data_IF_690878975435
#
_entry.id   IF_690878975435
#
_cell.length_a   1.000
_cell.length_b   1.000
_cell.length_c   1.000
_cell.angle_alpha   90.00
_cell.angle_beta   90.00
_cell.angle_gamma   90.00
#
_symmetry.space_group_name_H-M   'P 1'
#
loop_
_entity.id
_entity.type
_entity.pdbx_description
1 polymer ?
#
# COMPACT_ATOMS: atom_id res chain seq x y z
N UNK A 1 22.90 -9.97 -10.93
CA UNK A 1 22.52 -8.76 -11.55
C UNK A 1 21.54 -8.47 -10.50
N UNK A 2 22.24 -7.50 -9.23
CA UNK A 2 21.50 -8.39 -8.11
C UNK A 2 20.80 -6.91 -7.20
N UNK A 3 19.56 -8.06 -6.40
CA UNK A 3 18.27 -6.97 -6.51
C UNK A 3 18.07 -6.02 -5.31
N UNK A 4 19.64 -5.86 -4.92
CA UNK A 4 19.95 -4.22 -4.08
C UNK A 4 20.40 -3.44 -4.96
N UNK A 5 19.98 -3.62 -6.27
CA UNK A 5 20.20 -2.04 -7.08
C UNK A 5 18.91 -1.59 -7.15
N UNK A 6 18.18 -2.86 -7.54
CA UNK A 6 16.96 -2.68 -7.39
C UNK A 6 15.58 -1.47 -6.24
N UNK A 7 16.22 -2.40 -5.21
CA UNK A 7 16.00 -1.78 -4.21
C UNK A 7 16.33 -0.32 -3.69
N UNK A 8 17.13 -0.32 -3.87
CA UNK A 8 18.30 1.02 -3.71
C UNK A 8 17.41 1.86 -4.45
N UNK A 9 17.20 1.65 -5.55
CA UNK A 9 16.74 2.82 -7.05
C UNK A 9 15.36 2.57 -6.38
N UNK A 10 14.69 1.87 -5.77
CA UNK A 10 13.34 2.27 -5.80
C UNK A 10 12.93 3.17 -4.65
N UNK A 11 14.05 3.14 -3.19
CA UNK A 11 14.08 3.92 -2.29
C UNK A 11 14.50 5.41 -2.48
N UNK A 12 15.02 5.42 -3.67
CA UNK A 12 15.47 6.75 -4.32
C UNK A 12 14.55 7.08 -5.00
N UNK A 13 12.86 6.44 -5.37
CA UNK A 13 12.23 7.18 -6.44
C UNK A 13 11.62 7.31 -5.32
N UNK A 14 11.09 7.01 -4.20
CA UNK A 14 10.04 7.42 -3.09
C UNK A 14 10.40 8.64 -2.33
N UNK A 15 11.46 8.81 -2.07
CA UNK A 15 12.53 10.02 -1.67
C UNK A 15 13.83 10.59 -2.18
N UNK A 16 13.57 11.92 -2.23
CA UNK A 16 14.47 12.65 -2.62
C UNK A 16 16.04 11.99 -2.03
N UNK A 17 16.42 11.10 -3.14
CA UNK A 17 17.84 10.51 -2.74
C UNK A 17 19.04 11.34 -2.07
N UNK A 18 18.91 12.63 -2.27
CA UNK A 18 19.76 13.58 -1.52
C UNK A 18 19.77 14.21 -0.25
N UNK A 19 18.28 13.55 -0.09
CA UNK A 19 18.13 13.82 1.33
C UNK A 19 16.84 13.46 2.42
N UNK A 20 16.43 12.26 1.50
CA UNK A 20 15.10 11.84 2.75
C UNK A 20 15.24 10.11 2.21
N UNK A 21 16.30 9.30 2.35
CA UNK A 21 17.13 7.87 2.70
C UNK A 21 16.86 7.37 4.52
N UNK A 22 17.48 8.57 4.92
CA UNK A 22 17.57 8.33 6.44
C UNK A 22 16.39 7.55 7.01
N UNK A 23 15.27 8.56 7.11
CA UNK A 23 13.84 7.94 7.46
C UNK A 23 13.61 6.68 6.95
N UNK A 24 13.30 6.35 5.58
CA UNK A 24 13.40 4.88 5.40
C UNK A 24 14.18 3.87 5.57
N UNK A 25 15.50 4.30 6.11
CA UNK A 25 16.55 3.48 6.83
C UNK A 25 15.56 3.21 8.62
N UNK A 26 15.35 4.10 9.18
CA UNK A 26 15.11 3.84 10.17
C UNK A 26 13.68 3.00 10.78
N UNK A 27 12.41 3.25 9.73
CA UNK A 27 11.90 2.54 9.84
C UNK A 27 12.28 0.82 9.45
N UNK A 28 13.07 0.70 8.30
CA UNK A 28 14.02 -0.74 8.22
C UNK A 28 14.65 -1.18 8.97
N UNK A 29 15.16 -0.14 9.81
CA UNK A 29 16.07 -0.69 11.59
C UNK A 29 14.91 -1.13 12.63
N UNK A 30 13.90 -0.73 13.05
CA UNK A 30 12.70 -1.11 13.17
C UNK A 30 12.19 -2.28 13.25
N UNK A 31 12.00 -2.75 11.93
CA UNK A 31 11.93 -3.93 11.57
C UNK A 31 12.44 -4.86 11.73
N UNK A 32 13.78 -4.71 11.46
CA UNK A 32 15.12 -5.60 11.38
C UNK A 32 15.13 -5.81 12.77
N UNK A 33 15.31 -4.77 13.97
CA UNK A 33 15.16 -5.85 14.83
C UNK A 33 14.41 -6.30 15.45
N UNK A 34 13.17 -6.27 15.11
CA UNK A 34 11.70 -6.56 15.93
C UNK A 34 11.57 -7.92 15.46
N UNK A 35 11.85 -8.40 13.91
CA UNK A 35 11.64 -10.29 13.24
C UNK A 35 12.60 -10.76 13.32
N UNK A 36 13.47 -10.04 13.99
CA UNK A 36 15.20 -11.21 14.33
C UNK A 36 15.60 -11.48 13.24
N UNK A 37 17.23 -11.10 13.02
CA UNK A 37 17.50 -11.55 11.98
C UNK A 37 18.14 -12.97 12.32
N UNK A 38 17.37 -13.68 11.44
CA UNK A 38 17.48 -14.70 11.85
C UNK A 38 18.29 -15.77 10.18
N UNK A 39 19.46 -15.88 10.03
CA UNK A 39 20.15 -16.63 9.01
C UNK A 39 20.53 -16.40 7.76
N UNK A 40 20.98 -15.87 7.29
CA UNK A 40 22.37 -16.22 6.23
C UNK A 40 21.87 -15.79 5.12
N UNK A 41 20.56 -15.23 4.55
CA UNK A 41 20.13 -14.87 3.00
C UNK A 41 20.54 -13.47 3.45
N UNK A 42 21.82 -13.22 2.72
CA UNK A 42 21.89 -11.60 2.15
C UNK A 42 20.67 -11.38 1.42
N UNK A 43 19.95 -10.44 2.56
CA UNK A 43 18.44 -9.43 1.81
C UNK A 43 18.89 -8.75 1.31
N UNK A 44 19.03 -8.75 -0.06
CA UNK A 44 19.06 -7.86 -0.98
C UNK A 44 17.63 -7.48 -1.73
N UNK A 45 16.68 -6.53 -1.14
CA UNK A 45 15.15 -6.20 -1.70
C UNK A 45 14.60 -5.53 -1.05
N UNK A 46 14.21 -4.19 -1.28
CA UNK A 46 13.20 -2.88 -1.43
C UNK A 46 12.07 -2.57 0.24
N UNK A 47 12.93 -1.41 0.66
CA UNK A 47 12.07 -0.04 1.13
C UNK A 47 10.91 -0.05 -0.11
N UNK A 48 9.79 -0.43 -0.06
CA UNK A 48 8.68 -0.70 -0.82
C UNK A 48 9.22 -2.40 -1.54
N UNK A 49 9.06 -3.27 -0.39
CA UNK A 49 8.09 -4.13 -1.23
C UNK A 49 8.37 -5.61 -0.48
N UNK A 50 7.88 -6.62 0.20
CA UNK A 50 8.02 -8.01 0.76
C UNK A 50 8.71 -8.24 1.73
N UNK A 51 9.07 -9.69 2.73
CA UNK A 51 7.70 -10.72 2.00
C UNK A 51 7.38 -11.47 4.14
N UNK A 52 6.33 -12.08 3.74
CA UNK A 52 6.03 -13.08 4.36
C UNK A 52 4.68 -13.94 3.13
N UNK A 53 4.38 -15.17 4.02
CA UNK A 53 3.13 -15.91 3.13
C UNK A 53 1.60 -14.82 2.52
N UNK A 54 1.68 -14.29 3.77
CA UNK A 54 0.75 -13.12 4.03
C UNK A 54 1.12 -11.65 3.39
N UNK A 55 0.79 -11.43 2.36
CA UNK A 55 1.40 -10.13 1.36
C UNK A 55 0.75 -9.01 1.59
N UNK A 56 1.39 -8.49 2.79
CA UNK A 56 1.20 -6.78 3.33
C UNK A 56 1.83 -5.65 2.52
N UNK A 57 1.28 -4.95 1.72
CA UNK A 57 1.27 -3.74 1.76
C UNK A 57 1.63 -2.51 2.56
N UNK A 58 3.01 -1.98 2.79
CA UNK A 58 3.44 -1.00 4.06
C UNK A 58 3.74 0.03 2.58
N UNK A 59 2.91 1.43 2.89
CA UNK A 59 3.14 2.37 1.97
C UNK A 59 3.95 3.47 3.43
N UNK A 60 5.24 3.82 2.76
CA UNK A 60 5.55 4.73 3.77
C UNK A 60 5.74 6.61 2.96
N UNK A 61 4.19 7.09 3.29
CA UNK A 61 4.02 8.88 2.68
C UNK A 61 4.31 9.66 3.09
N UNK A 62 5.22 10.46 2.45
CA UNK A 62 6.33 11.37 2.81
C UNK A 62 5.69 12.46 1.50
N UNK A 63 6.29 13.73 1.81
CA UNK A 63 6.17 15.25 1.39
C UNK A 63 5.47 14.62 -0.25
N UNK A 64 6.63 13.83 -1.55
CA UNK A 64 6.40 13.78 -2.97
C UNK A 64 5.41 12.16 -2.89
N UNK A 65 5.21 11.38 -1.74
CA UNK A 65 4.64 10.06 -2.32
C UNK A 65 3.53 10.25 -2.96
N UNK A 66 2.53 10.60 -2.39
CA UNK A 66 1.48 11.19 -3.75
C UNK A 66 1.47 11.40 -5.08
N UNK A 67 2.61 11.92 -5.50
CA UNK A 67 2.81 12.58 -6.87
C UNK A 67 3.11 11.83 -7.75
N UNK A 68 3.50 10.46 -6.83
CA UNK A 68 4.01 9.49 -7.73
C UNK A 68 3.05 8.68 -8.24
N UNK A 69 2.99 8.69 -9.75
CA UNK A 69 2.14 7.79 -10.62
C UNK A 69 2.29 6.24 -10.01
N UNK A 70 3.41 5.75 -10.07
CA UNK A 70 3.65 4.19 -9.86
C UNK A 70 2.87 3.85 -8.20
N UNK A 71 3.00 4.67 -7.51
CA UNK A 71 2.42 4.51 -6.15
C UNK A 71 1.16 4.14 -6.29
N UNK A 72 0.49 5.11 -6.95
CA UNK A 72 -0.92 5.07 -7.24
C UNK A 72 -1.66 3.97 -7.78
N UNK A 73 -0.33 3.61 -8.78
CA UNK A 73 -1.00 2.00 -9.72
C UNK A 73 -0.73 0.94 -8.74
N UNK A 74 0.32 0.94 -7.76
CA UNK A 74 0.75 -0.09 -6.57
C UNK A 74 -0.19 -0.29 -5.63
N UNK A 75 -0.70 0.67 -5.00
CA UNK A 75 -1.70 0.83 -3.96
C UNK A 75 -3.14 0.03 -4.69
N UNK A 76 -3.44 0.38 -5.96
CA UNK A 76 -4.59 -0.16 -6.62
C UNK A 76 -4.49 -1.57 -7.18
N UNK A 77 -3.28 -1.93 -7.28
CA UNK A 77 -2.88 -3.30 -7.65
C UNK A 77 -3.17 -3.90 -6.21
N UNK A 78 -2.77 -3.67 -5.19
CA UNK A 78 -3.03 -4.33 -3.84
C UNK A 78 -4.27 -4.26 -3.35
N UNK A 79 -4.98 -3.34 -3.68
CA UNK A 79 -6.83 -3.21 -3.42
C UNK A 79 -7.51 -4.11 -4.27
N UNK A 80 -7.23 -4.43 -5.79
CA UNK A 80 -7.79 -5.42 -6.28
C UNK A 80 -7.29 -6.78 -5.80
N UNK A 81 -6.28 -6.92 -5.48
CA UNK A 81 -5.36 -8.43 -4.95
C UNK A 81 -6.22 -8.66 -3.54
N UNK A 82 -7.04 -7.71 -2.59
CA UNK A 82 -6.87 -7.82 -1.83
C UNK A 82 -6.10 -8.18 -0.79
N UNK A 83 -4.49 -7.40 -0.93
CA UNK A 83 -3.54 -7.19 -0.17
C UNK A 83 -3.93 -6.30 0.85
N UNK A 84 -3.39 -6.38 1.92
CA UNK A 84 -4.04 -5.74 3.30
C UNK A 84 -3.06 -4.60 2.56
N UNK A 85 -3.37 -3.23 3.55
CA UNK A 85 -2.29 -1.86 3.13
C UNK A 85 -2.70 -1.42 4.55
N UNK A 86 -1.31 -0.90 4.91
CA UNK A 86 -1.01 0.02 5.86
C UNK A 86 0.01 1.80 5.22
N UNK A 87 -0.77 2.59 5.82
CA UNK A 87 -0.05 3.85 4.90
C UNK A 87 0.48 4.16 6.58
N UNK A 88 2.09 4.79 6.44
CA UNK A 88 2.77 5.40 7.36
C UNK A 88 3.30 6.45 7.50
N UNK A 89 2.65 7.64 7.93
CA UNK A 89 3.27 9.19 7.28
C UNK A 89 5.12 9.49 8.00
N UNK A 90 5.84 9.04 7.62
CA UNK A 90 7.14 9.35 7.90
C UNK A 90 7.38 11.04 8.14
N UNK A 91 6.49 11.35 7.14
CA UNK A 91 7.48 13.36 7.37
C UNK A 91 7.77 13.81 8.49
N UNK A 92 7.03 13.27 9.85
CA UNK A 92 7.28 13.16 11.23
C UNK A 92 8.80 12.99 11.88
N UNK A 93 9.65 12.31 10.71
CA UNK A 93 10.56 11.87 11.61
C UNK A 93 11.66 13.14 10.61
N UNK A 94 12.93 13.05 11.33
CA UNK A 94 14.02 13.58 11.43
C UNK A 94 14.86 12.81 10.71
N UNK A 95 15.60 14.43 9.88
CA UNK A 95 16.57 13.57 8.67
C UNK A 95 17.46 14.32 9.23
N UNK A 96 18.55 13.68 8.48
CA UNK A 96 20.38 13.63 9.47
C UNK A 96 20.69 15.60 9.36
N UNK A 97 19.84 16.43 9.13
CA UNK A 97 20.06 17.83 9.69
C UNK A 97 19.02 18.32 10.69
N UNK A 98 18.50 16.92 11.52
CA UNK A 98 17.55 16.83 12.41
C UNK A 98 16.02 18.00 12.11
N UNK A 99 16.17 18.17 10.60
CA UNK A 99 14.92 19.16 9.97
C UNK A 99 13.77 18.12 9.56
N UNK A 100 12.19 18.20 10.46
CA UNK A 100 11.61 17.84 9.27
C UNK A 100 10.76 17.87 8.25
N UNK A 101 10.44 16.83 7.43
CA UNK A 101 9.42 17.61 5.94
C UNK A 101 8.57 18.59 6.34
N UNK A 102 7.96 19.10 4.96
CA UNK A 102 6.63 19.25 5.20
C UNK A 102 5.91 17.64 4.77
N UNK A 103 4.46 17.91 5.89
CA UNK A 103 3.67 16.59 5.63
C UNK A 103 2.95 16.56 3.80
N UNK A 104 3.19 15.36 3.38
CA UNK A 104 2.73 15.37 1.99
C UNK A 104 1.28 14.91 2.15
N UNK A 105 0.37 15.08 1.06
CA UNK A 105 -0.97 14.74 0.83
C UNK A 105 -1.29 12.78 0.80
N UNK A 106 -1.77 12.77 1.29
CA UNK A 106 -1.87 10.91 1.56
C UNK A 106 -2.07 10.74 0.13
N UNK A 107 -1.59 9.17 -0.56
CA UNK A 107 -1.93 9.02 -1.62
C UNK A 107 -3.15 8.38 -1.87
N UNK A 108 -3.87 8.03 -0.78
CA UNK A 108 -4.92 7.15 -0.94
C UNK A 108 -6.20 8.12 -0.65
N UNK A 109 -6.11 9.54 -1.04
CA UNK A 109 -6.89 10.42 -0.92
C UNK A 109 -6.98 10.58 -2.71
N UNK A 110 -6.09 10.32 -3.34
CA UNK A 110 -6.08 10.30 -5.04
C UNK A 110 -6.80 9.18 -5.36
N UNK A 111 -7.49 7.87 -4.96
CA UNK A 111 -7.74 7.07 -5.42
C UNK A 111 -8.97 6.46 -4.79
N UNK A 112 -9.98 6.20 -5.58
CA UNK A 112 -11.66 6.37 -5.09
C UNK A 112 -12.27 4.80 -5.78
N UNK A 113 -13.28 4.26 -4.66
CA UNK A 113 -13.78 2.87 -5.45
C UNK A 113 -15.30 3.45 -5.62
N UNK A 114 -16.22 3.24 -6.59
CA UNK A 114 -17.47 3.63 -6.66
C UNK A 114 -18.30 2.06 -7.28
N UNK A 115 -19.43 1.76 -6.40
CA UNK A 115 -19.75 0.51 -6.63
C UNK A 115 -21.20 0.54 -7.29
N UNK A 116 -21.36 0.13 -8.13
CA UNK A 116 -22.53 0.00 -9.38
C UNK A 116 -23.22 -1.41 -9.86
N UNK A 117 -24.37 -1.89 -9.14
CA UNK A 117 -24.77 -3.32 -9.58
C UNK A 117 -23.53 -4.13 -8.46
N UNK A 118 -23.16 -4.57 -9.78
CA UNK A 118 -21.82 -5.81 -9.40
C UNK A 118 -20.73 -5.46 -9.63
N UNK A 119 -20.50 -4.29 -10.16
CA UNK A 119 -19.30 -3.60 -11.10
C UNK A 119 -18.84 -2.66 -10.01
N UNK A 120 -17.33 -2.40 -9.25
CA UNK A 120 -16.55 -1.83 -8.69
C UNK A 120 -16.01 -1.30 -9.91
N UNK A 121 -16.33 0.25 -10.24
CA UNK A 121 -15.49 1.23 -11.01
C UNK A 121 -14.46 1.89 -9.68
N UNK A 122 -13.36 2.12 -10.20
CA UNK A 122 -11.62 2.29 -9.89
C UNK A 122 -11.60 3.89 -10.40
N UNK A 123 -11.06 4.49 -9.72
CA UNK A 123 -11.00 6.09 -10.07
C UNK A 123 -9.37 6.13 -9.43
N UNK A 124 -8.94 7.49 -10.49
CA UNK A 124 -7.70 7.69 -9.71
C UNK A 124 -7.49 9.39 -10.06
N UNK A 125 -7.81 10.07 -9.26
CA UNK A 125 -7.60 11.76 -9.45
C UNK A 125 -5.69 12.31 -9.88
N UNK A 126 -6.03 13.10 -11.13
CA UNK A 126 -5.11 13.23 -11.65
C UNK A 126 -5.06 14.72 -11.57
N UNK A 127 -4.06 15.04 -10.48
CA UNK A 127 -3.68 16.67 -10.66
C UNK A 127 -3.32 17.46 -10.82
N UNK A 128 -2.95 16.78 -12.25
CA UNK A 128 -2.64 17.87 -13.25
C UNK A 128 -3.87 18.50 -14.01
N UNK A 129 -5.25 17.87 -14.02
CA UNK A 129 -6.38 18.31 -14.66
C UNK A 129 -7.51 18.65 -13.83
N UNK A 130 -7.18 17.89 -12.49
CA UNK A 130 -8.05 18.14 -11.51
C UNK A 130 -9.43 17.40 -11.72
N UNK A 131 -9.34 16.16 -12.66
CA UNK A 131 -10.55 15.57 -13.02
C UNK A 131 -9.81 14.07 -12.10
N UNK A 132 -11.05 13.30 -11.85
CA UNK A 132 -10.97 11.68 -11.68
C UNK A 132 -11.05 11.35 -12.86
N UNK A 133 -10.36 10.32 -13.07
CA UNK A 133 -9.96 9.54 -14.61
C UNK A 133 -10.31 7.65 -13.94
N UNK A 134 -10.50 6.85 -14.81
CA UNK A 134 -10.42 5.63 -14.31
C UNK A 134 -9.24 5.14 -14.32
N UNK A 135 -9.17 4.38 -13.11
CA UNK A 135 -7.48 3.97 -12.28
C UNK A 135 -6.79 3.09 -13.59
N UNK A 136 -5.63 3.70 -13.75
CA UNK A 136 -4.57 2.54 -15.15
C UNK A 136 -4.21 1.61 -14.45
N UNK A 137 -4.23 0.91 -13.18
CA UNK A 137 -4.76 -0.58 -13.05
C UNK A 137 -5.14 -1.36 -13.40
N UNK A 138 -6.69 -0.67 -13.08
CA UNK A 138 -8.03 -1.30 -13.82
C UNK A 138 -9.20 -0.39 -14.11
N UNK A 139 -9.72 -0.25 -15.01
CA UNK A 139 -11.09 0.84 -14.90
C UNK A 139 -12.28 0.23 -13.92
N UNK A 140 -11.93 -1.48 -13.62
CA UNK A 140 -12.95 -1.74 -12.86
C UNK A 140 -12.88 -3.54 -12.64
N UNK A 141 -13.59 -3.55 -11.61
CA UNK A 141 -13.68 -5.16 -11.26
C UNK A 141 -15.20 -5.38 -10.82
N UNK A 142 -15.19 -6.84 -10.17
CA UNK A 142 -16.66 -7.10 -10.04
C UNK A 142 -16.56 -6.88 -8.67
N UNK A 143 -17.36 -6.05 -8.36
CA UNK A 143 -17.14 -6.04 -6.87
C UNK A 143 -17.10 -6.92 -5.99
N UNK A 144 -17.46 -8.22 -6.00
CA UNK A 144 -17.13 -9.70 -5.05
C UNK A 144 -15.73 -9.70 -5.32
N UNK A 145 -14.95 -9.21 -6.33
CA UNK A 145 -13.65 -9.66 -6.42
C UNK A 145 -12.78 -8.99 -5.77
N UNK A 146 -12.59 -7.96 -4.36
CA UNK A 146 -11.93 -6.95 -3.40
C UNK A 146 -12.78 -7.90 -2.21
N UNK A 147 -11.99 -8.04 -1.45
CA UNK A 147 -12.51 -8.46 -0.16
C UNK A 147 -12.38 -7.67 1.06
N UNK A 148 -12.57 -6.05 0.81
CA UNK A 148 -13.04 -5.39 1.08
C UNK A 148 -14.45 -4.56 1.87
N UNK A 149 -14.91 -4.82 2.77
CA UNK A 149 -16.53 -4.08 3.22
C UNK A 149 -17.00 -2.75 2.52
N UNK A 150 -17.56 -2.55 1.63
CA UNK A 150 -17.64 -1.35 1.04
C UNK A 150 -19.29 -1.45 1.39
N UNK A 151 -20.01 -0.41 2.11
CA UNK A 151 -21.16 0.47 2.25
C UNK A 151 -21.80 1.03 1.48
N UNK A 152 -23.25 0.25 0.69
CA UNK A 152 -23.43 1.55 -0.28
C UNK A 152 -22.92 1.43 -1.65
N UNK A 153 -22.92 2.59 -2.55
CA UNK A 153 -22.90 2.27 -3.93
C UNK A 153 -21.50 3.26 -4.17
N UNK A 154 -20.55 4.14 -3.07
CA UNK A 154 -19.61 5.09 -3.18
C UNK A 154 -20.29 6.49 -3.60
N UNK A 155 -19.25 7.35 -3.54
CA UNK A 155 -17.85 7.09 -3.58
C UNK A 155 -16.85 6.69 -2.92
N UNK A 156 -16.16 5.76 -2.28
CA UNK A 156 -15.60 5.52 -1.30
C UNK A 156 -14.08 5.72 -1.68
N UNK A 157 -13.32 6.67 -0.56
CA UNK A 157 -11.65 6.90 -0.49
C UNK A 157 -11.00 6.12 -0.54
N UNK A 158 -9.99 5.56 -0.69
CA UNK A 158 -9.34 4.34 -0.33
C UNK A 158 -8.34 4.73 1.09
N UNK A 159 -8.61 6.07 1.49
CA UNK A 159 -8.32 6.78 2.73
C UNK A 159 -9.64 6.21 3.96
N UNK A 160 -10.75 5.91 3.26
CA UNK A 160 -11.89 5.90 4.18
C UNK A 160 -11.67 4.42 4.20
N UNK A 161 -10.99 3.32 3.95
CA UNK A 161 -11.03 2.08 3.86
C UNK A 161 -9.95 1.78 4.88
N UNK A 162 -8.91 1.87 4.54
CA UNK A 162 -7.32 1.90 4.97
C UNK A 162 -7.30 2.84 6.03
N UNK A 163 -6.58 2.21 7.04
CA UNK A 163 -5.97 2.89 7.96
C UNK A 163 -4.66 3.67 7.72
N UNK A 164 -4.08 5.07 8.41
CA UNK A 164 -3.30 5.79 8.22
C UNK A 164 -2.48 6.15 9.51
N UNK A 165 -1.28 5.97 9.83
CA UNK A 165 -0.93 5.74 10.49
C UNK A 165 0.24 7.10 10.87
N UNK A 166 0.68 7.91 11.29
CA UNK A 166 2.08 8.59 11.72
C UNK A 166 3.05 7.83 12.70
N UNK A 167 3.91 8.07 12.22
CA UNK A 167 5.31 7.93 12.73
C UNK A 167 5.62 7.82 14.16
N UNK A 168 5.51 9.20 14.44
CA UNK A 168 6.24 9.98 15.49
C UNK A 168 4.44 9.35 16.57
N UNK A 169 3.18 10.16 15.92
CA UNK A 169 2.04 10.16 17.58
C UNK A 169 1.33 9.10 17.52
N UNK A 170 1.63 8.06 16.68
CA UNK A 170 1.19 6.48 17.04
C UNK A 170 1.95 5.96 17.72
N UNK A 171 3.56 6.32 17.80
CA UNK A 171 4.62 5.37 18.55
C UNK A 171 5.00 4.26 17.43
N UNK A 172 5.01 4.62 16.14
CA UNK A 172 5.53 3.57 15.16
C UNK A 172 6.65 2.70 15.51
N UNK A 173 7.52 2.97 16.22
CA UNK A 173 8.69 2.22 17.02
C UNK A 173 8.16 1.15 17.49
N UNK A 174 7.00 1.43 18.22
CA UNK A 174 6.24 0.17 19.32
C UNK A 174 5.53 -0.85 18.43
N UNK A 175 4.57 0.11 17.57
CA UNK A 175 3.28 -0.13 17.23
C UNK A 175 3.51 -0.94 15.60
N UNK A 176 4.71 -0.26 14.84
CA UNK A 176 4.23 -0.99 13.36
C UNK A 176 3.94 -2.33 13.06
N UNK A 177 4.51 -3.35 14.16
CA UNK A 177 3.92 -4.56 14.13
C UNK A 177 2.28 -5.14 13.91
N UNK A 178 2.03 -4.57 15.37
CA UNK A 178 0.16 -4.59 15.57
C UNK A 178 -0.19 -3.62 14.22
N UNK A 179 -0.28 -2.62 13.67
CA UNK A 179 -0.73 -2.48 12.49
C UNK A 179 -0.52 -3.15 11.17
N UNK A 180 0.62 -4.08 10.99
CA UNK A 180 0.82 -5.05 10.29
C UNK A 180 -0.36 -6.26 10.51
N UNK A 181 -0.62 -6.59 11.46
CA UNK A 181 -1.01 -7.55 11.97
C UNK A 181 -2.54 -7.66 11.91
N UNK A 182 -3.05 -5.86 12.64
CA UNK A 182 -4.82 -5.89 12.36
C UNK A 182 -5.23 -5.32 10.96
N UNK A 183 -4.36 -4.96 10.35
CA UNK A 183 -4.46 -5.10 9.01
C UNK A 183 -4.63 -6.88 7.85
N UNK A 184 -4.63 -7.74 8.79
CA UNK A 184 -4.07 -8.72 8.24
C UNK A 184 -5.15 -9.28 8.76
N UNK A 185 -5.65 -8.96 9.67
CA UNK A 185 -7.17 -9.59 10.66
C UNK A 185 -7.91 -9.07 10.29
N UNK A 186 -7.95 -7.72 9.64
CA UNK A 186 -9.10 -6.86 9.30
C UNK A 186 -9.62 -7.43 7.79
N UNK A 187 -8.14 -8.31 7.05
CA UNK A 187 -8.48 -8.40 5.43
C UNK A 187 -9.12 -10.39 5.50
N UNK A 188 -8.70 -10.79 6.58
CA UNK A 188 -9.16 -12.39 6.68
C UNK A 188 -10.56 -12.37 6.91
N UNK A 189 -10.54 -11.46 8.30
CA UNK A 189 -12.21 -11.67 8.34
C UNK A 189 -13.03 -11.12 7.59
N UNK A 190 -12.48 -10.18 6.71
CA UNK A 190 -13.74 -9.57 5.52
C UNK A 190 -13.43 -11.05 4.50
N UNK A 191 -12.85 -11.73 4.55
CA UNK A 191 -12.89 -12.77 3.70
C UNK A 191 -13.69 -13.83 3.80
N UNK A 192 -13.34 -13.78 5.04
CA UNK A 192 -14.58 -15.03 5.73
C UNK A 192 -16.03 -15.17 5.86
N UNK A 193 -16.20 -13.54 6.01
CA UNK A 193 -17.49 -12.95 5.91
C UNK A 193 -18.02 -13.02 4.42
N UNK A 194 -17.66 -13.17 3.54
CA UNK A 194 -18.09 -13.54 2.05
C UNK A 194 -18.58 -14.91 1.92
N UNK A 195 -19.81 -14.74 0.76
CA UNK A 195 -20.64 -15.80 0.68
C UNK A 195 -20.22 -16.95 -0.14
N UNK A 196 -20.49 -18.23 0.18
CA UNK A 196 -19.77 -19.05 -0.37
C UNK A 196 -19.02 -19.41 -1.88
N UNK A 197 -20.07 -18.58 -2.77
CA UNK A 197 -20.25 -18.88 -4.22
C UNK A 197 -18.65 -17.94 -4.91
N UNK A 198 -18.87 -16.85 -3.95
CA UNK A 198 -17.81 -16.41 -4.03
C UNK A 198 -16.45 -16.50 -3.86
N UNK A 199 -16.24 -17.34 -2.97
CA UNK A 199 -15.01 -18.41 -2.55
C UNK A 199 -14.37 -19.40 -3.68
N UNK A 200 -15.52 -19.86 -4.29
CA UNK A 200 -15.83 -20.97 -5.58
C UNK A 200 -15.24 -20.12 -6.49
N UNK A 201 -15.67 -18.91 -7.05
CA UNK A 201 -15.20 -18.13 -7.86
C UNK A 201 -14.23 -17.60 -8.46
N UNK A 202 -13.50 -17.12 -6.92
CA UNK A 202 -12.08 -16.98 -7.26
C UNK A 202 -11.41 -18.21 -7.16
N UNK A 203 -11.64 -18.99 -6.24
CA UNK A 203 -10.73 -20.28 -6.70
C UNK A 203 -10.61 -20.99 -8.20
N UNK A 204 -11.71 -20.74 -8.72
CA UNK A 204 -12.02 -21.33 -10.37
C UNK A 204 -11.53 -20.02 -11.13
N UNK A 205 -10.94 -19.37 -10.68
CA UNK A 205 -10.31 -18.43 -11.84
C UNK A 205 -8.82 -18.52 -12.51
N UNK A 206 -8.92 -19.39 -13.72
CA UNK A 206 -7.49 -19.60 -13.83
C UNK A 206 -6.84 -17.98 -14.41
N UNK A 207 -5.16 -17.89 -13.82
CA UNK A 207 -4.81 -16.80 -14.36
C UNK A 207 -4.86 -16.92 -15.64
N UNK A 208 -5.25 -16.18 -16.60
CA UNK A 208 -5.36 -15.69 -17.90
C UNK A 208 -4.85 -14.31 -18.29
N UNK A 209 -3.55 -14.64 -18.25
CA UNK A 209 -2.72 -13.56 -18.73
C UNK A 209 -1.55 -15.00 -19.95
N UNK A 210 -2.81 -15.33 -20.42
CA UNK A 210 -2.23 -15.49 -21.88
C UNK A 210 -1.89 -14.15 -22.81
N UNK A 211 -0.80 -13.57 -22.96
CA UNK A 211 -0.51 -12.82 -24.03
C UNK A 211 -0.17 -13.24 -24.92
N UNK A 212 -1.09 -13.06 -26.19
CA UNK A 212 -1.25 -13.20 -27.33
C UNK A 212 -0.16 -12.24 -28.24
#
# INVERSE_FOLDING_TARGET
>A
MTMERTMHTAIQLIFDPQHDTHRAQEVERVWRMKTGGGDGTQTQGALGLRHSDDKVLVLLNGPHTASQRWIQFEVMRAFIRGTPIVVVDVSCLRDERKLRAMRGRNPLDLLSAEAEAQTLWLKEFNPVTLKWQAARASSSVPRYAVPYPMDGNGPWLLSSIFPIYRWTEDWGERNLLAWIDEALSATQSAAQDAPPALVAAAASSPARFAVA
#
